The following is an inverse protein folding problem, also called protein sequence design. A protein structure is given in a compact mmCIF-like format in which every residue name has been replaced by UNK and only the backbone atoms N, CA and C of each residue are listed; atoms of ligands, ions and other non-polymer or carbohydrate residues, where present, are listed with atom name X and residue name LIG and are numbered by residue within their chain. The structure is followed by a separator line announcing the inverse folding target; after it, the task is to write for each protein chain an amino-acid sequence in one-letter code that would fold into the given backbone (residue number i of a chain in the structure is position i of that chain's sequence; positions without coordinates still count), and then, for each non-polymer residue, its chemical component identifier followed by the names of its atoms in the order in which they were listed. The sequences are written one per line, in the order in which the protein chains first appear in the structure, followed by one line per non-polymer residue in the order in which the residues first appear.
data_IF_575386476342
#
_entry.id   IF_575386476342
#
_cell.length_a   1.000
_cell.length_b   1.000
_cell.length_c   1.000
_cell.angle_alpha   90.00
_cell.angle_beta   90.00
_cell.angle_gamma   90.00
#
_symmetry.space_group_name_H-M   'P 1'
#
loop_
_entity.id
_entity.type
_entity.pdbx_description
1 polymer ?
#
# COMPACT_ATOMS: atom_id res chain seq x y z
N UNK A 1 15.14 1.60 -6.17
CA UNK A 1 13.07 1.23 -6.79
C UNK A 1 12.65 -0.16 -6.73
N UNK A 2 11.94 -0.51 -6.34
CA UNK A 2 11.28 -1.61 -6.35
C UNK A 2 9.80 -1.69 -6.12
N UNK A 3 9.47 -2.27 -7.29
CA UNK A 3 7.82 -2.22 -7.71
C UNK A 3 7.58 -3.80 -7.67
N UNK A 4 6.28 -4.11 -7.13
CA UNK A 4 5.49 -5.43 -6.94
C UNK A 4 4.19 -5.25 -6.78
N UNK A 5 3.50 -6.11 -7.30
CA UNK A 5 1.86 -5.91 -7.53
C UNK A 5 1.42 -7.12 -6.51
N UNK A 6 0.12 -6.97 -5.85
CA UNK A 6 -0.78 -7.38 -5.24
C UNK A 6 -2.40 -7.70 -5.11
N UNK A 7 -2.78 -8.80 -5.16
CA UNK A 7 -4.15 -9.05 -5.49
C UNK A 7 -4.67 -8.87 -4.01
N UNK A 8 -5.69 -7.89 -4.25
CA UNK A 8 -6.52 -7.70 -2.75
C UNK A 8 -7.47 -8.96 -2.74
N UNK A 9 -7.21 -9.24 -1.44
CA UNK A 9 -8.13 -10.62 -0.55
C UNK A 9 -9.21 -10.23 -0.11
N UNK A 10 -8.65 -9.26 0.39
CA UNK A 10 -10.28 -8.63 1.31
C UNK A 10 -11.62 -8.16 1.13
N UNK A 11 -12.20 -9.19 1.28
CA UNK A 11 -13.86 -8.68 0.63
C UNK A 11 -13.83 -6.99 0.61
N UNK A 12 -13.54 -6.01 1.43
CA UNK A 12 -14.01 -5.14 1.55
C UNK A 12 -12.31 -3.78 0.52
N UNK A 13 -11.59 -4.77 0.55
CA UNK A 13 -10.25 -4.02 -0.13
C UNK A 13 -9.26 -3.32 0.61
N UNK A 14 -8.27 -2.34 0.65
CA UNK A 14 -7.70 -1.43 1.23
C UNK A 14 -8.38 -0.61 1.90
N UNK A 15 -9.68 -1.30 3.09
CA UNK A 15 -10.69 -0.28 3.72
C UNK A 15 -9.50 0.43 4.79
N UNK A 16 -10.39 1.17 5.82
CA UNK A 16 -9.94 2.04 6.86
C UNK A 16 -9.02 1.13 8.15
N UNK A 17 -9.07 0.00 7.88
CA UNK A 17 -7.86 -0.70 9.27
C UNK A 17 -6.64 -1.28 8.22
N UNK A 18 -6.73 -2.18 7.12
CA UNK A 18 -5.27 -1.97 6.46
C UNK A 18 -4.78 -1.33 6.08
N UNK A 19 -5.59 0.00 5.73
CA UNK A 19 -5.03 1.34 4.63
C UNK A 19 -4.26 2.18 6.61
N UNK A 20 -4.68 1.67 7.38
CA UNK A 20 -4.15 2.54 8.69
C UNK A 20 -2.89 2.07 9.26
N UNK A 21 -3.40 0.44 9.12
CA UNK A 21 -1.72 -0.06 9.23
C UNK A 21 -0.50 0.03 8.20
N UNK A 22 -0.61 0.17 7.01
CA UNK A 22 0.08 0.03 6.32
C UNK A 22 0.39 1.33 6.46
N UNK A 23 -0.09 2.58 6.43
CA UNK A 23 -0.01 4.38 6.89
C UNK A 23 0.91 4.05 7.72
N UNK A 24 0.41 3.61 9.17
CA UNK A 24 1.53 3.54 9.93
C UNK A 24 2.74 3.07 10.05
N UNK A 25 2.86 1.49 9.54
CA UNK A 25 4.40 0.92 8.81
C UNK A 25 5.09 1.65 8.11
N UNK A 26 4.42 2.71 7.12
CA UNK A 26 5.14 3.38 5.96
C UNK A 26 5.49 5.12 6.08
N UNK A 27 4.93 4.99 7.84
CA UNK A 27 5.32 6.60 8.19
C UNK A 27 7.21 6.56 8.88
N UNK A 28 7.18 4.88 9.31
CA UNK A 28 8.34 4.95 9.89
C UNK A 28 9.66 4.66 8.63
N UNK A 29 9.00 4.69 7.56
CA UNK A 29 10.29 4.76 6.52
C UNK A 29 10.71 5.61 5.77
N UNK A 30 11.73 5.66 5.47
CA UNK A 30 12.08 6.74 5.19
C UNK A 30 11.94 7.34 3.32
N UNK A 31 11.61 5.53 2.38
CA UNK A 31 11.87 6.35 1.23
C UNK A 31 10.24 6.25 0.76
N UNK A 32 10.10 6.99 -0.32
CA UNK A 32 8.31 6.97 -0.70
C UNK A 32 8.16 6.42 -0.90
N UNK A 33 6.94 5.82 -0.92
CA UNK A 33 5.99 4.86 -0.94
C UNK A 33 4.84 5.26 -1.84
N UNK A 34 4.22 5.00 -3.35
CA UNK A 34 2.95 4.60 -3.96
C UNK A 34 2.29 3.41 -4.13
N UNK A 35 1.10 3.83 -4.11
CA UNK A 35 -0.20 2.93 -4.43
C UNK A 35 -0.50 3.36 -5.73
N UNK A 36 -0.76 2.34 -6.60
CA UNK A 36 -1.32 2.69 -7.94
C UNK A 36 -2.38 1.93 -8.29
N UNK A 37 -3.56 1.92 -8.46
CA UNK A 37 -4.68 0.78 -8.76
C UNK A 37 -6.05 1.48 -9.77
N UNK A 38 -6.52 1.23 -10.67
CA UNK A 38 -7.65 1.39 -11.31
C UNK A 38 -7.43 2.70 -11.46
N UNK A 39 -6.20 3.21 -11.97
CA UNK A 39 -5.87 4.84 -12.43
C UNK A 39 -5.74 5.50 -11.31
N UNK A 40 -5.99 5.01 -10.44
CA UNK A 40 -5.66 6.24 -9.21
C UNK A 40 -3.69 5.73 -8.46
N UNK A 41 -3.32 6.93 -8.15
CA UNK A 41 -2.49 6.77 -7.29
C UNK A 41 -2.49 7.57 -5.83
N UNK A 42 -2.36 6.90 -4.87
CA UNK A 42 -1.99 7.72 -3.28
C UNK A 42 -0.57 7.45 -2.77
N UNK A 43 -0.43 8.48 -2.05
CA UNK A 43 0.81 7.86 -1.41
C UNK A 43 0.42 7.24 0.24
N UNK A 44 1.33 6.03 -0.06
CA UNK A 44 1.03 5.12 1.05
C UNK A 44 1.32 5.83 2.30
N UNK A 45 1.45 7.04 3.33
CA UNK A 45 1.70 7.59 3.82
C UNK A 45 0.62 8.73 4.20
N UNK A 46 -0.65 8.51 3.57
CA UNK A 46 -2.01 9.32 3.64
C UNK A 46 -2.87 8.55 3.56
N UNK A 47 -3.61 8.31 4.59
CA UNK A 47 -4.64 7.07 5.21
C UNK A 47 -5.81 7.86 3.94
N UNK A 48 -6.06 8.88 3.86
CA UNK A 48 -7.20 9.23 3.20
C UNK A 48 -6.99 8.95 1.75
N UNK A 49 -6.02 9.39 1.21
CA UNK A 49 -5.44 9.07 -0.39
C UNK A 49 -5.75 7.60 -0.37
N UNK A 50 -5.48 6.65 0.15
CA UNK A 50 -5.28 5.59 0.02
C UNK A 50 -7.00 4.63 0.46
N UNK A 51 -7.48 5.64 0.59
CA UNK A 51 -8.77 5.04 1.23
C UNK A 51 -10.22 5.45 0.13
N UNK A 52 -9.36 6.95 -0.54
CA UNK A 52 -10.22 7.40 -1.86
C UNK A 52 -9.98 6.76 -3.24
N UNK A 53 -8.96 5.86 -3.04
CA UNK A 53 -8.74 5.04 -4.17
C UNK A 53 -9.48 3.79 -4.41
N UNK A 54 -10.67 3.67 -3.47
CA UNK A 54 -11.94 3.01 -3.25
C UNK A 54 -11.74 1.20 -3.95
N UNK A 55 -10.15 0.58 -3.50
CA UNK A 55 -10.41 -0.60 -3.90
C UNK A 55 -11.31 -1.53 -3.43
N UNK A 56 -11.29 -2.78 -4.12
CA UNK A 56 -12.47 -3.93 -3.75
C UNK A 56 -11.09 -5.07 -3.78
N UNK A 57 -11.72 -6.23 -3.54
CA UNK A 57 -11.24 -7.62 -3.40
C UNK A 57 -11.71 -7.99 -4.96
N UNK A 58 -10.06 -8.28 -5.30
CA UNK A 58 -9.55 -9.15 -6.77
C UNK A 58 -9.23 -7.58 -7.38
N UNK A 59 -9.08 -6.22 -6.58
CA UNK A 59 -8.49 -5.52 -7.72
C UNK A 59 -6.44 -5.84 -7.90
N UNK A 60 -5.46 -5.41 -8.57
CA UNK A 60 -4.50 -5.95 -8.42
C UNK A 60 -3.91 -4.30 -8.32
N UNK A 61 -3.47 -4.05 -6.68
CA UNK A 61 -2.76 -2.78 -6.51
C UNK A 61 -1.30 -2.84 -6.67
N UNK A 62 -0.44 -1.63 -7.01
CA UNK A 62 0.72 -2.08 -7.59
C UNK A 62 1.58 -1.01 -6.36
N UNK A 63 2.69 -1.63 -5.11
CA UNK A 63 3.94 -0.54 -4.69
C UNK A 63 4.65 -0.45 -5.31
N UNK A 64 4.72 1.02 -5.54
CA UNK A 64 6.09 1.30 -5.79
C UNK A 64 6.90 2.19 -4.85
N UNK A 65 8.14 1.57 -4.58
CA UNK A 65 9.16 2.21 -3.54
C UNK A 65 10.59 2.53 -3.88
N UNK A 66 10.84 4.34 -3.35
CA UNK A 66 12.10 4.42 -4.08
C UNK A 66 12.63 4.86 -2.63
N UNK A 67 13.64 4.33 -2.71
CA UNK A 67 14.36 4.88 -1.61
C UNK A 67 15.52 4.04 -0.67
N UNK A 68 16.14 4.56 0.69
CA UNK A 68 17.06 3.73 1.81
C UNK A 68 16.75 2.94 2.05
N UNK A 69 15.43 2.38 2.51
CA UNK A 69 15.00 1.54 3.30
C UNK A 69 13.58 0.46 2.05
N UNK A 70 13.89 0.98 1.06
CA UNK A 70 13.07 0.16 0.18
C UNK A 70 12.52 -1.51 0.22
N UNK A 71 13.74 -1.84 0.61
CA UNK A 71 13.07 -3.66 1.18
C UNK A 71 12.60 -3.96 1.95
N UNK A 72 12.56 -2.76 3.41
CA UNK A 72 12.19 -3.30 4.55
C UNK A 72 10.56 -2.58 4.34
N UNK A 73 10.33 -1.59 3.78
CA UNK A 73 9.52 -0.98 3.63
C UNK A 73 8.23 -1.89 2.46
N UNK A 74 8.51 -2.52 1.51
CA UNK A 74 8.54 -3.90 0.81
C UNK A 74 7.76 -5.17 1.85
N UNK A 75 8.66 -5.15 2.82
CA UNK A 75 8.41 -6.44 3.73
C UNK A 75 7.40 -6.07 4.76
N UNK A 76 7.14 -4.95 4.78
CA UNK A 76 5.95 -4.24 5.83
C UNK A 76 4.88 -3.77 5.25
N UNK A 77 4.80 -3.38 3.67
CA UNK A 77 3.75 -3.68 2.66
C UNK A 77 3.16 -5.53 3.01
N UNK A 78 3.81 -6.25 2.54
CA UNK A 78 3.46 -7.72 2.64
C UNK A 78 3.18 -8.13 3.65
N UNK A 79 3.72 -7.83 4.66
CA UNK A 79 2.83 -8.43 6.48
C UNK A 79 1.78 -7.81 6.86
N UNK A 80 1.30 -6.66 5.74
CA UNK A 80 -0.40 -5.89 5.73
C UNK A 80 -1.02 -6.62 5.11
N UNK A 81 -0.56 -6.60 4.23
CA UNK A 81 -1.54 -7.59 2.73
C UNK A 81 -1.95 -8.94 2.72
N UNK A 82 -0.76 -9.87 3.78
CA UNK A 82 -1.75 -11.41 4.23
C UNK A 82 -1.67 -11.14 5.37
N UNK A 83 -2.55 -10.33 5.82
CA UNK A 83 -3.39 -10.70 7.31
C UNK A 83 -4.87 -10.16 6.57
#
# INVERSE_FOLDING_TARGET
MIERSFILKDEMGLHARPAALLMIKMLQVRSDVKISCNGNTADAKDVMAIMAMNTVAGDEVVFCIEGPDEEEAMKAVESVLAG
#
